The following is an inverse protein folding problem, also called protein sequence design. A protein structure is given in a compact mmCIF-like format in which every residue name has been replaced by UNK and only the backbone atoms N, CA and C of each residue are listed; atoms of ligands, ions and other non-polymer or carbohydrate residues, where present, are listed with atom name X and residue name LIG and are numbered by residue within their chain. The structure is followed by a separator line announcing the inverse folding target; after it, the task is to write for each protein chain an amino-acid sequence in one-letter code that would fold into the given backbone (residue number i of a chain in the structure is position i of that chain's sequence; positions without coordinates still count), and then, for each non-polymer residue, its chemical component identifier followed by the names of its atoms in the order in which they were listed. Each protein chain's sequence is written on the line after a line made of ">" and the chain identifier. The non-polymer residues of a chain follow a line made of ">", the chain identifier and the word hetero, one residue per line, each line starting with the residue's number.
data_IF_312434635005
#
_entry.id   IF_312434635005
#
_cell.length_a   1.000
_cell.length_b   1.000
_cell.length_c   1.000
_cell.angle_alpha   90.00
_cell.angle_beta   90.00
_cell.angle_gamma   90.00
#
_symmetry.space_group_name_H-M   'P 1'
#
loop_
_entity.id
_entity.type
_entity.pdbx_description
1 polymer ?
#
# COMPACT_ATOMS: atom_id res chain seq x y z
N UNK A 1 47.31 9.68 -19.44
CA UNK A 1 45.69 9.92 -19.87
C UNK A 1 45.02 8.99 -18.86
N UNK A 2 44.27 9.36 -18.09
CA UNK A 2 43.04 8.98 -17.34
C UNK A 2 41.92 8.10 -18.45
N UNK A 3 41.82 7.27 -18.18
CA UNK A 3 40.54 6.62 -19.02
C UNK A 3 39.39 7.44 -18.52
N UNK A 4 38.67 7.35 -19.53
CA UNK A 4 36.66 7.40 -18.85
C UNK A 4 36.29 6.52 -18.01
N UNK A 5 35.78 6.05 -16.76
CA UNK A 5 35.17 5.40 -16.31
C UNK A 5 33.79 5.36 -17.34
N UNK A 6 33.93 4.14 -17.87
CA UNK A 6 32.43 3.81 -18.40
C UNK A 6 31.27 3.70 -17.36
N UNK A 7 30.41 4.52 -16.83
CA UNK A 7 29.04 3.68 -16.04
C UNK A 7 27.95 4.18 -17.11
N UNK A 8 27.63 3.07 -18.06
CA UNK A 8 26.37 2.51 -18.25
C UNK A 8 25.78 1.46 -17.86
N UNK A 9 25.50 2.21 -16.84
CA UNK A 9 24.31 1.42 -15.83
C UNK A 9 22.97 1.70 -16.67
N UNK A 10 22.76 0.68 -17.72
CA UNK A 10 21.30 0.48 -18.28
C UNK A 10 20.23 0.16 -17.19
N UNK A 11 20.03 0.96 -16.64
CA UNK A 11 18.52 1.10 -15.62
C UNK A 11 17.23 0.31 -16.01
N UNK A 12 17.08 -0.73 -15.55
CA UNK A 12 15.55 -1.49 -16.16
C UNK A 12 14.69 -0.79 -15.69
N UNK A 13 13.57 -0.17 -15.91
CA UNK A 13 12.46 0.57 -15.29
C UNK A 13 11.59 -0.57 -15.78
N UNK A 14 10.71 -1.33 -14.45
CA UNK A 14 9.57 -1.93 -14.53
C UNK A 14 8.48 -1.10 -14.59
N UNK A 15 7.59 -0.31 -15.22
CA UNK A 15 6.37 -0.21 -15.14
C UNK A 15 4.97 -0.43 -15.02
N UNK A 16 4.00 -0.72 -13.88
CA UNK A 16 2.83 -0.97 -13.59
C UNK A 16 2.04 0.10 -13.53
N UNK A 17 0.85 -0.04 -14.57
CA UNK A 17 -0.21 0.90 -14.62
C UNK A 17 -0.93 1.11 -13.20
N UNK A 18 -1.42 1.52 -12.28
CA UNK A 18 -2.01 1.41 -11.52
C UNK A 18 -3.59 0.99 -11.37
N UNK A 19 -4.42 0.86 -12.40
CA UNK A 19 -5.60 0.69 -12.57
C UNK A 19 -5.31 -0.61 -12.88
N UNK A 20 -4.24 -1.43 -14.20
CA UNK A 20 -4.32 -2.90 -14.34
C UNK A 20 -3.93 -3.66 -12.90
N UNK A 21 -3.01 -2.98 -12.13
CA UNK A 21 -2.68 -3.60 -10.66
C UNK A 21 -3.67 -3.51 -9.74
N UNK A 22 -4.60 -2.56 -9.60
CA UNK A 22 -6.14 -2.47 -9.01
C UNK A 22 -7.32 -3.92 -9.54
N UNK A 23 -7.19 -3.89 -11.02
CA UNK A 23 -7.86 -5.03 -11.56
C UNK A 23 -7.66 -6.30 -11.40
N UNK A 24 -6.02 -6.64 -11.53
CA UNK A 24 -5.48 -7.85 -10.57
C UNK A 24 -5.66 -8.06 -9.29
N UNK A 25 -5.90 -6.51 -8.58
CA UNK A 25 -5.52 -7.16 -6.92
C UNK A 25 -7.04 -7.64 -6.49
N UNK A 26 -8.47 -6.70 -7.45
CA UNK A 26 -9.41 -6.82 -7.36
C UNK A 26 -10.07 -8.47 -7.41
N UNK A 27 -9.83 -8.83 -8.60
CA UNK A 27 -9.71 -10.69 -9.68
C UNK A 27 -9.50 -11.35 -8.43
N UNK A 28 -8.48 -10.97 -6.89
CA UNK A 28 -8.54 -12.34 -6.12
C UNK A 28 -10.13 -12.63 -5.04
N UNK A 29 -10.16 -13.93 -5.35
CA UNK A 29 -11.60 -14.42 -4.56
C UNK A 29 -11.50 -13.87 -3.23
N UNK A 30 -10.14 -13.75 -2.58
CA UNK A 30 -9.71 -14.32 -1.39
C UNK A 30 -9.72 -12.02 -0.57
N UNK A 31 -9.95 -11.57 -1.61
CA UNK A 31 -9.76 -10.43 -1.18
C UNK A 31 -10.98 -9.67 -1.50
N UNK A 32 -12.06 -10.13 -2.20
CA UNK A 32 -13.69 -10.20 -2.27
C UNK A 32 -14.11 -10.66 -1.03
N UNK A 33 -14.08 -12.05 -0.54
CA UNK A 33 -14.41 -12.96 0.69
C UNK A 33 -13.97 -11.85 1.86
N UNK A 34 -12.58 -10.84 1.56
CA UNK A 34 -12.29 -10.43 3.01
C UNK A 34 -13.03 -8.61 3.17
N UNK A 35 -13.67 -8.23 1.66
CA UNK A 35 -14.49 -7.17 2.02
C UNK A 35 -15.80 -7.58 2.74
N UNK A 36 -16.32 -8.60 1.84
CA UNK A 36 -17.87 -8.92 2.81
C UNK A 36 -17.78 -9.48 4.12
N UNK A 37 -16.52 -10.12 4.53
CA UNK A 37 -16.34 -10.66 6.53
C UNK A 37 -16.57 -9.61 6.85
N UNK A 38 -15.18 -8.20 6.35
CA UNK A 38 -14.94 -6.80 7.37
C UNK A 38 -16.54 -6.48 6.88
N UNK A 39 -17.20 -5.88 6.40
CA UNK A 39 -18.52 -5.44 6.38
C UNK A 39 -19.61 -5.86 7.37
N UNK A 40 -19.29 -7.11 8.00
CA UNK A 40 -20.04 -8.10 8.96
C UNK A 40 -19.64 -8.01 10.05
N UNK A 41 -18.62 -7.65 10.68
CA UNK A 41 -17.87 -7.34 11.71
C UNK A 41 -19.36 -5.81 12.34
N UNK A 42 -19.36 -6.56 13.89
CA UNK A 42 -20.08 -5.75 14.99
C UNK A 42 -18.85 -4.38 15.09
N UNK A 43 -19.36 -3.25 14.57
CA UNK A 43 -18.55 -2.33 15.06
C UNK A 43 -18.61 -1.95 16.61
N UNK A 44 -17.88 -2.04 17.57
CA UNK A 44 -17.83 -1.84 18.96
C UNK A 44 -16.95 -0.64 18.82
N UNK A 45 -17.66 0.54 19.52
CA UNK A 45 -17.34 1.96 19.53
C UNK A 45 -16.07 1.98 20.51
N UNK A 46 -15.98 1.65 21.70
CA UNK A 46 -15.16 1.71 22.67
C UNK A 46 -13.90 0.64 22.26
N UNK A 47 -13.57 0.18 21.01
CA UNK A 47 -12.50 -0.69 21.07
C UNK A 47 -11.88 -0.44 19.56
N UNK A 48 -10.66 0.30 19.37
CA UNK A 48 -10.14 0.24 18.17
C UNK A 48 -9.54 -0.66 17.93
N UNK A 49 -10.07 -1.66 17.07
CA UNK A 49 -8.77 -3.16 16.88
C UNK A 49 -8.17 -2.92 15.57
N UNK A 50 -8.78 -1.68 14.34
CA UNK A 50 -8.15 -1.55 13.07
C UNK A 50 -7.69 -0.15 12.85
N UNK A 51 -6.69 0.63 12.30
CA UNK A 51 -6.58 1.51 11.56
C UNK A 51 -7.74 2.67 11.18
N UNK A 52 -9.07 1.47 10.57
CA UNK A 52 -10.03 1.95 9.70
C UNK A 52 -10.86 2.48 10.65
N UNK A 53 -11.02 2.10 12.00
CA UNK A 53 -11.80 2.35 12.77
C UNK A 53 -11.67 3.84 13.47
N UNK A 54 -10.45 4.44 13.59
CA UNK A 54 -9.77 5.59 13.76
C UNK A 54 -10.22 6.54 13.80
N UNK A 55 -10.51 7.54 14.49
CA UNK A 55 -11.58 8.63 13.93
C UNK A 55 -10.54 9.86 13.08
N UNK A 56 -9.54 9.49 13.14
CA UNK A 56 -8.16 9.71 12.10
C UNK A 56 -8.36 9.65 10.89
N UNK A 57 -8.14 8.20 11.18
CA UNK A 57 -8.18 7.73 9.43
C UNK A 57 -10.00 8.02 8.51
N UNK A 58 -10.45 7.62 9.10
CA UNK A 58 -12.06 8.13 8.54
C UNK A 58 -12.44 9.51 8.38
N UNK A 59 -11.55 10.35 8.99
CA UNK A 59 -11.54 11.87 8.49
C UNK A 59 -10.90 11.89 7.41
N UNK A 60 -9.30 11.32 7.13
CA UNK A 60 -8.41 11.87 5.88
C UNK A 60 -8.79 10.77 5.15
N UNK A 61 -9.28 9.44 5.09
CA UNK A 61 -10.02 9.00 3.94
C UNK A 61 -11.38 9.13 3.15
N UNK A 62 -11.69 10.43 4.17
CA UNK A 62 -13.31 10.95 3.59
C UNK A 62 -14.04 9.48 3.55
N UNK A 63 -14.17 9.02 4.32
CA UNK A 63 -14.96 8.02 4.33
C UNK A 63 -16.32 8.13 5.16
N UNK A 64 -17.36 7.54 4.41
CA UNK A 64 -18.57 7.65 4.91
C UNK A 64 -18.71 6.66 6.78
N UNK A 65 -19.72 7.29 7.61
CA UNK A 65 -19.85 7.04 8.60
C UNK A 65 -20.28 5.29 8.86
N UNK A 66 -21.28 5.36 7.06
CA UNK A 66 -21.49 3.89 7.13
C UNK A 66 -21.47 3.81 5.17
N UNK A 67 -20.98 1.93 4.72
CA UNK A 67 -21.01 1.85 3.87
C UNK A 67 -22.93 1.12 3.20
N UNK A 68 -23.06 2.63 2.87
CA UNK A 68 -24.75 1.86 2.77
C UNK A 68 -25.03 1.58 1.19
N UNK A 69 -25.68 0.90 1.15
CA UNK A 69 -26.74 0.34 -0.15
C UNK A 69 -25.31 -0.42 -0.42
N UNK A 70 -25.58 -1.40 -1.67
CA UNK A 70 -25.48 -2.30 -2.65
C UNK A 70 -24.88 -1.46 -3.65
N UNK A 71 -25.39 -0.45 -4.00
CA UNK A 71 -25.14 0.44 -5.02
C UNK A 71 -23.72 1.42 -4.89
N UNK A 72 -23.52 1.54 -3.54
CA UNK A 72 -22.32 2.68 -3.27
C UNK A 72 -20.94 2.25 -3.74
N UNK A 73 -20.07 3.48 -4.16
CA UNK A 73 -18.62 2.93 -4.65
C UNK A 73 -18.05 2.73 -3.19
N UNK A 74 -17.07 1.37 -4.14
CA UNK A 74 -16.64 0.84 -3.35
C UNK A 74 -15.00 2.02 -2.78
N UNK A 75 -15.35 2.32 -1.62
CA UNK A 75 -14.05 3.31 -1.69
C UNK A 75 -12.58 2.59 -0.60
N UNK A 76 -11.70 2.10 -1.29
CA UNK A 76 -10.45 1.56 -1.11
C UNK A 76 -9.33 2.52 -0.65
N UNK A 77 -8.71 2.37 0.73
CA UNK A 77 -7.90 2.84 1.36
C UNK A 77 -6.53 2.42 1.51
N UNK A 78 -5.40 2.48 1.46
CA UNK A 78 -3.89 2.08 1.07
C UNK A 78 -3.41 2.93 2.06
N UNK A 79 -2.50 2.19 2.37
CA UNK A 79 -1.54 2.59 3.26
C UNK A 79 -0.47 2.82 2.30
N UNK A 80 0.58 3.79 2.09
CA UNK A 80 1.84 3.55 1.41
C UNK A 80 2.95 3.80 2.55
N UNK A 81 3.92 2.87 2.45
CA UNK A 81 5.70 2.47 3.21
C UNK A 81 6.03 2.71 2.19
N UNK A 82 7.05 4.25 2.10
CA UNK A 82 8.43 4.48 1.42
C UNK A 82 9.48 4.47 2.11
N UNK A 83 10.63 3.39 1.93
CA UNK A 83 12.32 3.59 2.54
C UNK A 83 12.77 3.51 1.28
N UNK A 84 13.74 4.37 1.82
CA UNK A 84 15.22 4.82 1.17
C UNK A 84 16.27 4.73 1.70
N UNK A 85 17.12 3.69 1.44
CA UNK A 85 18.37 3.49 2.40
C UNK A 85 19.55 3.04 1.38
N UNK A 86 21.16 3.97 1.58
CA UNK A 86 22.20 3.55 0.85
C UNK A 86 22.62 2.30 1.54
N UNK A 87 22.57 1.11 0.77
CA UNK A 87 23.00 -0.16 0.93
C UNK A 87 24.60 -0.40 1.36
N UNK A 88 25.27 0.80 0.84
CA UNK A 88 26.63 0.66 1.11
C UNK A 88 27.17 1.67 1.89
N UNK A 89 26.01 1.77 2.94
CA UNK A 89 26.69 2.88 4.52
C UNK A 89 27.22 3.99 4.35
N UNK A 90 27.95 4.14 3.03
CA UNK A 90 28.71 5.49 3.36
C UNK A 90 28.02 6.82 3.50
N UNK A 91 28.61 7.86 4.61
CA UNK A 91 28.16 8.80 5.11
C UNK A 91 28.80 9.93 4.58
N UNK A 92 29.58 9.66 3.71
CA UNK A 92 30.63 11.21 3.23
C UNK A 92 30.11 11.15 1.61
N UNK A 93 29.84 12.21 1.47
CA UNK A 93 29.00 12.33 -0.22
C UNK A 93 29.54 11.69 -1.17
N UNK A 94 28.95 10.98 -1.92
CA UNK A 94 29.68 10.11 -3.00
C UNK A 94 27.81 9.30 -3.59
N UNK A 95 27.13 10.17 -3.95
CA UNK A 95 25.89 9.11 -5.11
C UNK A 95 26.75 8.15 -5.84
N UNK A 96 26.72 6.87 -5.29
CA UNK A 96 26.40 5.51 -6.00
C UNK A 96 25.13 4.45 -6.38
N UNK A 97 24.84 4.53 -5.46
CA UNK A 97 23.70 3.36 -4.64
C UNK A 97 22.90 4.12 -3.79
N UNK A 98 21.68 3.76 -4.25
CA UNK A 98 20.31 4.00 -3.60
C UNK A 98 19.72 3.00 -3.93
N UNK A 99 19.11 2.16 -2.65
CA UNK A 99 17.57 1.20 -2.88
C UNK A 99 16.79 1.88 -2.53
N UNK A 100 15.08 1.80 -3.03
CA UNK A 100 14.42 2.16 -2.50
C UNK A 100 13.11 1.24 -2.58
N UNK A 101 12.24 1.12 -1.37
CA UNK A 101 11.03 0.19 -1.69
C UNK A 101 10.11 0.81 -1.00
N UNK A 102 8.84 0.40 -2.25
CA UNK A 102 8.06 1.48 -1.88
C UNK A 102 7.04 -0.08 -1.45
N UNK A 103 6.02 -0.11 -0.66
CA UNK A 103 5.05 -0.85 -0.22
C UNK A 103 3.16 -0.27 -0.06
N UNK A 104 2.37 -0.81 -0.84
CA UNK A 104 1.07 -0.27 -0.89
C UNK A 104 0.31 -1.87 -0.08
N UNK A 105 -0.45 -1.25 0.81
CA UNK A 105 -1.23 -2.05 1.69
C UNK A 105 -2.97 -1.88 1.45
N UNK A 106 -3.89 -2.76 1.02
CA UNK A 106 -5.13 -2.40 1.59
C UNK A 106 -5.00 -2.45 2.90
N UNK A 107 -6.18 -1.20 3.54
CA UNK A 107 -6.36 -1.56 4.61
C UNK A 107 -7.92 -1.77 4.76
N UNK A 108 -8.58 -1.67 3.89
CA UNK A 108 -10.39 -2.50 3.64
C UNK A 108 -9.96 -4.16 3.86
N UNK A 109 -8.59 -5.26 3.70
CA UNK A 109 -8.60 -6.36 3.61
C UNK A 109 -8.61 -6.09 5.13
N UNK A 110 -9.11 -7.81 5.82
CA UNK A 110 -9.38 -7.75 7.00
C UNK A 110 -7.98 -8.19 7.78
N UNK A 111 -7.57 -7.88 8.98
CA UNK A 111 -6.13 -7.86 9.70
C UNK A 111 -5.80 -9.44 9.11
N UNK A 112 -6.00 -10.54 9.12
CA UNK A 112 -5.46 -11.53 8.99
C UNK A 112 -5.02 -11.99 7.65
N UNK A 113 -5.22 -11.45 6.24
CA UNK A 113 -4.24 -11.39 5.52
C UNK A 113 -3.81 -10.16 5.01
N UNK A 114 -3.61 -8.71 5.73
CA UNK A 114 -3.37 -7.60 5.37
C UNK A 114 -1.69 -8.04 5.00
N UNK A 115 -0.90 -9.05 5.80
CA UNK A 115 0.15 -8.76 5.52
C UNK A 115 1.19 -10.14 5.58
N UNK A 116 -0.03 -10.79 4.93
CA UNK A 116 0.22 -12.31 4.47
C UNK A 116 0.83 -12.44 3.41
N UNK A 117 2.06 -12.69 3.15
CA UNK A 117 3.34 -13.12 1.57
C UNK A 117 2.69 -13.75 0.81
#
# INVERSE_FOLDING_TARGET
>A
TQLPHGANSSSIFFQQEFNNWIEWFLSFPKVEASFEEGSAQPLHPDIITNYLHSHACKKIAGLPRRQGSNNAPLNLVFSMFVDCFNPLGNKLAGKQVSLGFMALTCLNLHLSIRYKP
#
